data_IF_114077962083
#
_entry.id   IF_114077962083
#
_cell.length_a   1.000
_cell.length_b   1.000
_cell.length_c   1.000
_cell.angle_alpha   90.00
_cell.angle_beta   90.00
_cell.angle_gamma   90.00
#
_symmetry.space_group_name_H-M   'P 1'
#
loop_
_entity.id
_entity.type
_entity.pdbx_description
1 polymer ?
#
# COMPACT_ATOMS: atom_id res chain seq x y z
N UNK A 1 26.99 13.80 33.70
CA UNK A 1 26.16 13.54 33.04
C UNK A 1 25.59 12.45 32.11
N UNK A 2 24.41 12.55 32.85
CA UNK A 2 23.26 11.62 32.19
C UNK A 2 23.41 10.74 31.00
N UNK A 3 24.01 10.09 30.74
CA UNK A 3 23.88 9.11 29.42
C UNK A 3 22.56 9.16 29.00
N UNK A 4 21.77 10.22 28.11
CA UNK A 4 20.45 9.66 27.31
C UNK A 4 21.13 9.28 26.42
N UNK A 5 20.67 7.83 26.61
CA UNK A 5 20.55 6.15 25.72
C UNK A 5 19.68 7.45 24.58
N UNK A 6 20.17 7.37 23.20
CA UNK A 6 19.35 7.45 22.38
C UNK A 6 17.82 6.57 22.15
N UNK A 7 17.11 7.71 22.44
CA UNK A 7 15.25 8.08 22.27
C UNK A 7 15.42 6.55 20.34
N UNK A 8 14.87 5.37 21.09
CA UNK A 8 15.21 4.62 20.04
C UNK A 8 13.28 4.93 19.13
N UNK A 9 14.24 5.91 18.23
CA UNK A 9 13.06 6.52 17.47
C UNK A 9 12.38 5.21 16.48
N UNK A 10 11.51 4.74 16.73
CA UNK A 10 10.61 3.86 15.56
C UNK A 10 10.22 5.05 14.27
N UNK A 11 10.65 4.53 13.11
CA UNK A 11 10.62 5.19 11.69
C UNK A 11 9.37 4.11 11.28
N UNK A 12 8.24 4.63 11.09
CA UNK A 12 6.90 3.95 10.33
C UNK A 12 6.84 4.73 8.72
N UNK A 13 7.10 4.19 8.17
CA UNK A 13 6.60 4.97 6.57
C UNK A 13 5.19 4.37 5.68
N UNK A 14 4.42 5.31 5.68
CA UNK A 14 2.84 4.40 4.68
C UNK A 14 2.78 5.27 3.35
N UNK A 15 2.48 4.89 2.30
CA UNK A 15 3.01 5.24 1.01
C UNK A 15 1.46 4.65 0.94
N UNK A 16 0.99 5.36 -0.67
CA UNK A 16 -0.28 4.96 -1.29
C UNK A 16 -0.05 5.20 -3.00
N UNK A 17 -0.09 4.56 -4.17
CA UNK A 17 -0.18 4.72 -5.26
C UNK A 17 -0.97 5.84 -5.58
N UNK A 18 -0.69 6.59 -6.67
CA UNK A 18 -1.20 7.77 -6.98
C UNK A 18 -1.08 8.46 -8.23
N UNK A 19 -1.80 9.12 -9.07
CA UNK A 19 -1.29 9.41 -10.17
C UNK A 19 -1.79 10.92 -10.31
N UNK A 20 -2.16 11.42 -9.13
CA UNK A 20 -1.90 13.03 -8.90
C UNK A 20 -1.17 13.94 -9.06
N UNK A 21 0.43 13.40 -9.65
CA UNK A 21 1.91 14.37 -9.31
C UNK A 21 2.20 13.97 -10.53
N UNK A 22 1.78 13.40 -11.81
CA UNK A 22 1.87 12.56 -13.08
C UNK A 22 2.42 11.02 -13.22
N UNK A 23 3.34 11.02 -14.29
CA UNK A 23 3.47 9.85 -14.47
C UNK A 23 4.97 9.17 -13.56
N UNK A 24 6.38 10.39 -13.05
CA UNK A 24 6.72 10.18 -12.51
C UNK A 24 7.16 10.37 -11.51
N UNK A 25 5.75 10.43 -10.47
CA UNK A 25 5.42 10.45 -8.96
C UNK A 25 4.65 8.87 -8.61
N UNK A 26 4.53 7.58 -8.49
CA UNK A 26 4.03 6.55 -8.97
C UNK A 26 3.22 6.74 -7.10
N UNK A 27 3.95 7.28 -6.11
CA UNK A 27 3.39 6.79 -5.13
C UNK A 27 4.07 8.43 -4.14
N UNK A 28 2.70 8.46 -3.20
CA UNK A 28 3.16 9.45 -2.36
C UNK A 28 2.35 8.89 -1.07
N UNK A 29 3.06 9.23 0.20
CA UNK A 29 2.71 9.57 1.80
C UNK A 29 3.50 10.17 2.98
N UNK A 30 3.39 9.27 3.81
CA UNK A 30 4.01 9.73 5.31
C UNK A 30 5.17 9.37 5.90
N UNK A 31 6.34 10.11 6.34
CA UNK A 31 6.74 9.17 7.14
C UNK A 31 6.28 9.77 8.85
N UNK A 32 6.12 8.93 9.69
CA UNK A 32 6.22 8.72 10.99
C UNK A 32 7.34 8.82 11.86
N UNK A 33 7.76 9.46 12.65
CA UNK A 33 8.75 9.58 13.90
C UNK A 33 7.64 9.21 15.11
N UNK A 34 8.04 7.83 15.08
CA UNK A 34 7.21 7.29 16.64
C UNK A 34 6.04 7.90 16.59
N UNK A 35 5.75 7.66 17.59
CA UNK A 35 4.07 8.62 17.99
C UNK A 35 3.82 10.04 18.01
N UNK A 36 5.05 10.79 17.67
CA UNK A 36 5.50 12.22 17.86
C UNK A 36 5.22 13.02 17.08
N UNK A 37 6.03 12.51 15.76
CA UNK A 37 5.70 13.44 14.51
C UNK A 37 5.40 12.93 13.10
N UNK A 38 4.40 13.08 11.97
CA UNK A 38 4.51 12.93 11.14
C UNK A 38 4.85 14.05 9.89
N UNK A 39 5.56 13.19 9.18
CA UNK A 39 5.74 14.49 7.67
C UNK A 39 5.48 13.51 6.69
N UNK A 40 4.21 14.46 6.15
CA UNK A 40 2.81 14.75 5.30
C UNK A 40 3.52 15.19 3.95
N UNK A 41 2.94 14.49 2.72
CA UNK A 41 3.02 14.78 1.23
C UNK A 41 4.33 14.43 0.70
N UNK A 42 5.41 13.45 1.00
CA UNK A 42 6.64 12.82 0.95
C UNK A 42 5.99 12.22 -0.93
N UNK A 43 7.24 11.96 -1.28
CA UNK A 43 6.57 11.24 -2.78
C UNK A 43 7.96 10.68 -2.98
N UNK A 44 6.98 9.51 -4.10
CA UNK A 44 8.25 8.51 -4.31
C UNK A 44 8.42 9.04 -6.28
N UNK A 45 9.46 9.51 -6.60
CA UNK A 45 10.16 9.79 -7.84
C UNK A 45 10.44 8.72 -8.78
N UNK A 46 10.39 8.26 -10.09
CA UNK A 46 11.17 7.92 -10.90
C UNK A 46 11.37 8.70 -11.90
N UNK A 47 12.95 8.65 -12.19
CA UNK A 47 12.98 9.31 -13.17
C UNK A 47 14.34 8.42 -13.75
N UNK A 48 14.45 8.40 -15.21
CA UNK A 48 15.51 7.48 -16.23
C UNK A 48 15.40 6.01 -15.25
N UNK A 49 14.10 5.51 -15.12
CA UNK A 49 14.16 3.72 -14.44
C UNK A 49 15.03 4.13 -12.37
N UNK A 50 15.44 5.27 -12.58
CA UNK A 50 15.87 5.49 -10.80
C UNK A 50 14.69 5.91 -10.07
N UNK A 51 15.00 5.29 -8.72
CA UNK A 51 13.82 5.21 -7.55
C UNK A 51 13.99 6.13 -6.48
N UNK A 52 13.60 7.08 -6.05
CA UNK A 52 14.05 7.82 -5.22
C UNK A 52 12.75 8.48 -4.33
N UNK A 53 12.94 9.54 -3.40
CA UNK A 53 12.21 10.01 -2.74
C UNK A 53 12.23 11.55 -2.80
N UNK A 54 11.30 12.13 -2.33
CA UNK A 54 11.38 13.47 -2.11
C UNK A 54 10.71 14.13 -0.88
N UNK A 55 11.07 15.01 0.09
CA UNK A 55 10.55 15.54 0.87
C UNK A 55 9.21 16.61 0.39
N UNK A 56 8.03 16.95 1.24
CA UNK A 56 7.11 18.07 0.93
C UNK A 56 7.99 19.09 0.86
N UNK A 57 8.07 19.85 -0.10
CA UNK A 57 8.44 21.43 -0.64
C UNK A 57 7.47 22.35 0.01
N UNK A 58 7.89 23.58 0.34
CA UNK A 58 7.30 24.96 -0.03
C UNK A 58 7.80 25.41 -0.83
N UNK A 59 7.23 26.74 -1.97
CA UNK A 59 7.64 27.31 -2.54
C UNK A 59 7.90 29.14 -1.61
N UNK A 60 9.26 29.74 -1.72
CA UNK A 60 9.11 30.71 -1.12
C UNK A 60 9.13 31.82 -1.96
N UNK A 61 8.88 33.46 -1.18
CA UNK A 61 8.44 34.27 -2.44
C UNK A 61 9.54 34.75 -3.56
N UNK A 62 10.52 33.93 -3.12
CA UNK A 62 11.89 34.21 -4.34
C UNK A 62 11.57 33.53 -5.63
N UNK A 63 10.67 32.30 -5.14
CA UNK A 63 10.58 31.54 -6.21
C UNK A 63 10.95 30.27 -6.35
N UNK A 64 11.80 29.82 -5.39
CA UNK A 64 12.36 28.75 -5.27
C UNK A 64 11.61 27.60 -4.24
N UNK A 65 12.13 26.18 -4.09
CA UNK A 65 11.74 25.66 -3.57
C UNK A 65 12.31 25.14 -2.07
N UNK A 66 12.11 24.37 -1.22
CA UNK A 66 12.61 24.49 -0.03
C UNK A 66 11.69 23.29 0.53
N UNK A 67 12.78 22.12 0.77
CA UNK A 67 12.30 21.32 1.97
C UNK A 67 11.98 21.37 3.03
N UNK A 68 10.59 21.04 3.21
CA UNK A 68 10.04 20.96 5.15
C UNK A 68 10.82 20.69 5.77
N UNK A 69 11.19 19.34 5.40
CA UNK A 69 11.71 18.67 6.97
C UNK A 69 13.18 18.10 6.06
N UNK A 70 14.51 18.40 6.83
CA UNK A 70 15.75 17.94 6.72
C UNK A 70 16.38 17.07 7.48
N UNK A 71 16.63 16.03 7.41
CA UNK A 71 17.35 14.90 8.03
C UNK A 71 18.36 15.62 8.47
N UNK A 72 19.21 16.30 9.46
CA UNK A 72 20.07 16.74 10.42
C UNK A 72 21.64 15.71 10.03
N UNK A 73 21.89 14.34 10.17
CA UNK A 73 22.63 14.24 9.32
C UNK A 73 22.81 13.09 8.53
N UNK A 74 23.58 12.69 7.91
CA UNK A 74 23.84 11.90 6.62
C UNK A 74 23.65 9.96 7.25
N UNK A 75 23.83 9.33 8.48
CA UNK A 75 23.01 8.03 8.75
C UNK A 75 21.66 8.13 8.69
N UNK A 76 20.81 9.15 9.41
CA UNK A 76 19.75 9.21 9.61
C UNK A 76 19.10 9.68 8.17
N UNK A 77 19.46 9.98 7.61
CA UNK A 77 19.11 10.51 5.86
C UNK A 77 19.16 9.55 5.54
N UNK A 78 20.00 8.40 5.49
CA UNK A 78 20.28 7.52 4.48
C UNK A 78 19.17 6.29 5.19
N UNK A 79 18.98 6.27 6.43
CA UNK A 79 18.05 5.47 7.25
C UNK A 79 16.59 6.15 6.75
N UNK A 80 16.51 6.45 6.58
CA UNK A 80 15.13 7.47 6.06
C UNK A 80 14.77 6.65 4.70
N UNK A 81 15.69 7.33 3.55
CA UNK A 81 16.01 7.03 2.69
C UNK A 81 15.56 5.27 2.20
N UNK A 82 16.18 4.55 3.06
CA UNK A 82 16.35 2.70 3.02
C UNK A 82 14.60 2.63 3.70
N UNK A 83 14.21 2.96 4.35
CA UNK A 83 12.70 2.58 4.85
C UNK A 83 12.11 2.93 3.90
N UNK A 84 11.73 4.60 3.13
CA UNK A 84 11.00 4.93 2.33
C UNK A 84 11.06 4.07 1.21
N UNK A 85 12.19 3.82 0.69
CA UNK A 85 12.52 2.92 -1.12
C UNK A 85 12.07 1.27 -0.43
N UNK A 86 11.85 0.97 0.81
CA UNK A 86 11.76 -0.37 0.96
C UNK A 86 10.47 -0.60 0.78
N UNK A 87 9.72 0.33 1.89
CA UNK A 87 7.71 0.11 1.40
C UNK A 87 7.35 0.65 0.19
N UNK A 88 8.07 1.39 -0.96
CA UNK A 88 7.51 1.09 -1.80
C UNK A 88 8.11 0.27 -2.92
N UNK A 89 8.86 -0.05 -2.39
CA UNK A 89 8.94 -2.23 -3.09
C UNK A 89 8.06 -2.70 -2.53
N UNK A 90 7.60 -2.80 -1.33
CA UNK A 90 6.57 -3.76 -0.97
C UNK A 90 5.32 -3.46 -1.63
N UNK A 91 5.29 -2.18 -1.46
CA UNK A 91 3.91 -1.65 -2.11
C UNK A 91 4.20 -2.06 -3.60
N UNK A 92 5.04 -1.83 -4.54
CA UNK A 92 5.15 -1.92 -5.95
C UNK A 92 4.88 -3.31 -6.43
N UNK A 93 5.20 -4.25 -5.57
CA UNK A 93 5.51 -6.02 -5.73
C UNK A 93 3.84 -6.20 -5.80
N UNK A 94 3.45 -6.72 -6.93
CA UNK A 94 2.39 -7.58 -7.13
C UNK A 94 2.23 -9.13 -7.55
N UNK A 95 1.87 -9.75 -6.99
CA UNK A 95 1.38 -11.40 -7.28
C UNK A 95 -0.02 -11.39 -7.81
N UNK A 96 -0.07 -12.00 -9.11
CA UNK A 96 -1.11 -12.26 -10.14
C UNK A 96 -1.76 -13.69 -9.68
N UNK A 97 -2.71 -13.82 -8.88
CA UNK A 97 -3.76 -15.07 -9.12
C UNK A 97 -5.04 -14.91 -9.17
N UNK A 98 -5.36 -16.52 -9.15
CA UNK A 98 -6.61 -16.58 -9.38
C UNK A 98 -6.92 -17.99 -10.29
N UNK A 99 -8.12 -18.19 -10.37
CA UNK A 99 -8.54 -19.80 -11.17
C UNK A 99 -9.25 -19.66 -12.70
N UNK A 100 -8.71 -17.82 -13.18
CA UNK A 100 -8.76 -17.69 -14.79
C UNK A 100 -8.00 -15.93 -14.57
N UNK A 101 -7.54 -16.22 -16.13
CA UNK A 101 -6.81 -14.64 -16.00
C UNK A 101 -7.52 -13.28 -16.16
N UNK A 102 -7.35 -12.39 -15.42
CA UNK A 102 -8.17 -11.33 -15.96
C UNK A 102 -8.55 -11.02 -17.49
N UNK A 103 -7.78 -11.38 -18.64
CA UNK A 103 -8.85 -11.28 -19.84
C UNK A 103 -9.48 -12.10 -20.37
N UNK A 104 -9.18 -13.26 -19.62
CA UNK A 104 -10.19 -14.24 -19.59
C UNK A 104 -11.80 -13.97 -18.86
N UNK A 105 -11.34 -13.22 -17.66
CA UNK A 105 -12.71 -13.49 -16.83
C UNK A 105 -13.67 -11.96 -17.27
N UNK A 106 -12.68 -11.15 -18.24
CA UNK A 106 -13.39 -10.00 -18.82
C UNK A 106 -14.05 -10.34 -19.86
N UNK A 107 -13.66 -11.09 -20.85
CA UNK A 107 -14.42 -12.01 -21.83
C UNK A 107 -15.75 -12.92 -22.15
N UNK A 108 -15.39 -13.48 -20.17
CA UNK A 108 -17.09 -14.08 -19.64
C UNK A 108 -18.03 -12.86 -19.82
N UNK A 109 -18.04 -11.80 -19.09
CA UNK A 109 -18.61 -10.87 -18.69
C UNK A 109 -18.44 -10.02 -17.92
N UNK A 110 -19.39 -9.26 -17.78
CA UNK A 110 -19.36 -7.27 -16.76
C UNK A 110 -18.43 -7.72 -15.89
N UNK A 111 -17.31 -7.11 -15.09
CA UNK A 111 -16.66 -7.38 -14.28
C UNK A 111 -16.67 -6.98 -13.18
N UNK A 112 -16.58 -6.64 -11.99
CA UNK A 112 -17.07 -6.16 -10.95
C UNK A 112 -15.35 -6.47 -9.64
N UNK A 113 -15.30 -5.29 -8.93
CA UNK A 113 -13.51 -5.16 -7.98
C UNK A 113 -14.03 -4.62 -6.60
N UNK A 114 -13.38 -5.78 -5.46
CA UNK A 114 -13.44 -6.11 -4.35
C UNK A 114 -11.99 -5.45 -3.82
N UNK A 115 -11.49 -4.29 -3.29
CA UNK A 115 -10.30 -3.88 -2.12
C UNK A 115 -10.49 -4.39 -1.23
N UNK A 116 -9.92 -5.31 -0.80
CA UNK A 116 -9.40 -5.67 0.77
C UNK A 116 -7.86 -5.22 1.21
N UNK A 117 -8.47 -4.29 2.23
CA UNK A 117 -6.76 -3.63 3.04
C UNK A 117 -6.82 -4.88 4.26
N UNK A 118 -7.08 -5.79 4.62
CA UNK A 118 -6.78 -7.21 5.24
C UNK A 118 -6.33 -8.34 4.30
N UNK A 119 -5.43 -8.27 4.23
CA UNK A 119 -5.11 -9.90 2.89
C UNK A 119 -5.04 -11.47 3.97
N UNK A 120 -5.47 -11.49 5.26
CA UNK A 120 -6.19 -12.70 6.08
C UNK A 120 -7.32 -12.88 5.82
N UNK A 121 -8.03 -11.60 5.30
CA UNK A 121 -9.38 -11.58 5.08
C UNK A 121 -9.82 -11.99 3.65
N UNK A 122 -8.93 -11.54 3.28
CA UNK A 122 -8.72 -11.16 1.19
C UNK A 122 -8.35 -13.31 1.33
N UNK A 123 -7.52 -13.81 1.90
CA UNK A 123 -7.07 -14.90 1.44
C UNK A 123 -8.24 -16.16 1.77
N UNK A 124 -8.88 -16.08 2.89
CA UNK A 124 -10.00 -16.48 3.32
C UNK A 124 -11.27 -16.51 2.15
N UNK A 125 -11.69 -15.24 1.65
CA UNK A 125 -12.10 -15.19 0.44
C UNK A 125 -11.92 -15.90 -0.66
N UNK A 126 -10.41 -15.55 -0.97
CA UNK A 126 -10.03 -16.58 -2.46
C UNK A 126 -10.10 -18.14 -1.77
N UNK A 127 -9.72 -18.61 -0.87
CA UNK A 127 -10.40 -20.18 -0.93
C UNK A 127 -11.85 -20.28 -0.86
N UNK A 128 -12.64 -19.61 -0.23
CA UNK A 128 -13.97 -19.94 -1.05
C UNK A 128 -14.77 -19.67 -2.01
N UNK A 129 -14.27 -18.84 -2.63
CA UNK A 129 -13.78 -18.64 -3.83
C UNK A 129 -13.99 -20.00 -4.96
N UNK A 130 -12.65 -20.24 -4.40
CA UNK A 130 -11.93 -21.45 -5.16
C UNK A 130 -12.74 -22.51 -5.17
N UNK A 131 -13.29 -22.83 -3.33
CA UNK A 131 -13.98 -24.18 -3.24
C UNK A 131 -15.08 -24.44 -4.00
N UNK A 132 -15.79 -22.85 -3.96
CA UNK A 132 -17.45 -22.93 -4.91
C UNK A 132 -17.15 -22.83 -6.28
N UNK A 133 -15.98 -23.06 -6.97
CA UNK A 133 -15.64 -22.91 -8.10
C UNK A 133 -16.54 -21.34 -9.13
N UNK A 134 -16.01 -20.46 -8.05
CA UNK A 134 -16.82 -19.50 -8.76
C UNK A 134 -15.17 -18.42 -9.79
N UNK A 135 -15.12 -18.43 -10.81
CA UNK A 135 -14.41 -17.29 -11.13
C UNK A 135 -13.25 -16.19 -10.83
N UNK A 136 -12.39 -16.17 -10.59
CA UNK A 136 -12.09 -15.04 -10.13
C UNK A 136 -10.20 -14.64 -10.61
N UNK A 137 -9.77 -13.48 -10.53
CA UNK A 137 -8.58 -12.99 -10.97
C UNK A 137 -8.26 -11.94 -9.36
N UNK A 138 -7.05 -12.30 -8.95
CA UNK A 138 -6.20 -11.35 -7.99
C UNK A 138 -5.19 -10.81 -8.01
N UNK A 139 -5.12 -9.47 -7.53
CA UNK A 139 -3.53 -9.07 -7.41
C UNK A 139 -3.33 -8.38 -6.04
N UNK A 140 -2.48 -9.10 -5.49
CA UNK A 140 -2.10 -8.95 -3.91
C UNK A 140 -0.84 -8.12 -3.91
N UNK A 141 -0.65 -7.40 -3.19
CA UNK A 141 1.06 -6.91 -2.36
C UNK A 141 0.49 -6.86 -1.23
N UNK A 142 1.88 -6.31 -0.90
CA UNK A 142 2.20 -6.67 1.00
C UNK A 142 1.08 -5.66 2.16
N UNK A 143 0.27 -5.01 1.36
CA UNK A 143 -0.92 -3.84 2.06
C UNK A 143 -2.48 -4.17 1.63
N UNK A 144 -2.38 -4.86 0.37
CA UNK A 144 -3.84 -4.80 -0.08
C UNK A 144 -3.90 -6.23 -1.00
N UNK A 145 -5.51 -6.58 -1.22
CA UNK A 145 -5.44 -7.30 -2.20
C UNK A 145 -7.17 -6.50 -2.87
N UNK A 146 -6.73 -6.93 -4.48
CA UNK A 146 -8.10 -7.02 -5.08
C UNK A 146 -8.68 -7.85 -5.82
N UNK A 147 -9.87 -8.15 -5.71
CA UNK A 147 -10.10 -9.35 -6.56
C UNK A 147 -11.04 -9.14 -7.30
N UNK A 148 -11.22 -9.48 -8.60
CA UNK A 148 -11.92 -8.94 -9.87
C UNK A 148 -12.72 -10.25 -9.91
N UNK A 149 -13.81 -10.35 -9.85
CA UNK A 149 -14.99 -11.38 -10.67
C UNK A 149 -15.87 -10.71 -11.65
N UNK A 150 -16.96 -11.70 -11.95
CA UNK A 150 -18.15 -11.83 -12.69
C UNK A 150 -19.05 -10.89 -11.83
N UNK A 151 -19.83 -9.51 -12.29
CA UNK A 151 -20.78 -8.39 -11.62
C UNK A 151 -21.94 -9.95 -11.24
N UNK A 152 -22.05 -10.75 -11.77
CA UNK A 152 -23.59 -11.55 -11.47
C UNK A 152 -23.22 -12.30 -10.50
N UNK A 153 -22.25 -12.50 -9.55
CA UNK A 153 -21.81 -13.25 -8.76
C UNK A 153 -21.46 -12.51 -7.47
N UNK A 154 -21.76 -11.04 -7.10
CA UNK A 154 -21.63 -10.16 -6.99
C UNK A 154 -22.52 -10.02 -5.48
N UNK A 155 -23.23 -10.43 -5.06
CA UNK A 155 -24.22 -10.95 -4.04
C UNK A 155 -23.49 -12.12 -3.51
N UNK A 156 -22.94 -12.87 -4.05
CA UNK A 156 -21.99 -14.27 -3.41
C UNK A 156 -20.95 -13.65 -3.05
N UNK A 157 -20.32 -13.13 -3.73
CA UNK A 157 -19.16 -11.94 -3.25
C UNK A 157 -19.43 -11.40 -1.80
N UNK A 158 -20.16 -10.78 -1.90
CA UNK A 158 -20.76 -10.31 -0.80
C UNK A 158 -20.77 -10.79 0.71
N UNK A 159 -21.50 -11.92 0.63
CA UNK A 159 -22.08 -13.04 1.66
C UNK A 159 -20.92 -13.73 2.39
N UNK A 160 -19.61 -13.79 1.11
CA UNK A 160 -18.33 -14.71 1.35
C UNK A 160 -17.64 -13.74 2.27
N UNK A 161 -17.93 -12.38 1.47
CA UNK A 161 -16.52 -11.11 2.50
C UNK A 161 -17.05 -11.21 3.84
N UNK A 162 -18.29 -10.71 3.80
CA UNK A 162 -19.10 -10.70 5.58
C UNK A 162 -18.93 -11.82 6.38
N UNK A 163 -18.78 -13.03 6.03
CA UNK A 163 -18.37 -14.21 6.16
C UNK A 163 -17.01 -14.53 7.03
N UNK A 164 -16.27 -13.82 5.65
CA UNK A 164 -14.63 -13.83 6.49
C UNK A 164 -14.11 -12.34 6.90
N UNK A 165 -14.46 -11.77 6.97
CA UNK A 165 -14.21 -10.90 8.35
C UNK A 165 -14.75 -11.23 9.70
N UNK A 166 -16.00 -11.52 9.75
CA UNK A 166 -16.79 -11.94 11.42
C UNK A 166 -15.78 -13.04 12.02
N UNK A 167 -15.41 -14.12 11.15
CA UNK A 167 -14.39 -15.05 11.74
C UNK A 167 -12.59 -14.42 11.82
N UNK A 168 -13.08 -13.91 11.19
CA UNK A 168 -11.29 -13.13 11.75
C UNK A 168 -11.17 -12.31 12.66
N UNK A 169 -12.65 -11.55 13.33
CA UNK A 169 -12.43 -10.86 14.53
C UNK A 169 -13.00 -11.49 15.22
N UNK A 170 -13.57 -12.50 15.53
CA UNK A 170 -13.47 -13.58 16.60
C UNK A 170 -12.36 -14.39 17.12
N UNK A 171 -11.59 -14.44 15.95
CA UNK A 171 -9.77 -15.08 16.54
C UNK A 171 -8.92 -13.91 17.24
N UNK A 172 -9.33 -12.36 17.32
CA UNK A 172 -9.11 -11.52 17.56
C UNK A 172 -9.77 -11.45 19.26
N UNK A 173 -10.05 -12.28 20.19
CA UNK A 173 -11.19 -12.12 21.14
C UNK A 173 -10.57 -13.34 22.04
N UNK A 174 -9.37 -14.11 21.67
CA UNK A 174 -9.33 -14.92 22.25
C UNK A 174 -8.10 -14.80 22.66
#
# INVERSE_FOLDING_TARGET
LADKSPVDMKITVRLHKTTAYGDNVPASGEIRLSDSFVISGIKITCHDGTIDYEMPKIKSKDGNYYDMAVPLNDRFGQLLKEKVLSEYGLLSTQILCGNINHAELTAEGEVAYKLFKNNSIAQKVINQLSERNIKYSAKINARETTICFLKSDFETMREISLKAASETENHKKL
#
